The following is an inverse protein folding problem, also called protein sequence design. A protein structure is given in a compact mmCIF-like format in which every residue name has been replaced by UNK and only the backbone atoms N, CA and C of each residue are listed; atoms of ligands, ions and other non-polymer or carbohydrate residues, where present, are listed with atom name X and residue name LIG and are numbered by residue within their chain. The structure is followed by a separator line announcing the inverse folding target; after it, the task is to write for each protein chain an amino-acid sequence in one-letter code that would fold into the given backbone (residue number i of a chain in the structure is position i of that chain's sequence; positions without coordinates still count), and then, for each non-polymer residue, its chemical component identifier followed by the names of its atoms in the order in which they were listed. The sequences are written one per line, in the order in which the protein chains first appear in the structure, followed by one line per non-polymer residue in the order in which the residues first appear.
data_IF_724681703700
#
_entry.id   IF_724681703700
#
_cell.length_a   1.000
_cell.length_b   1.000
_cell.length_c   1.000
_cell.angle_alpha   90.00
_cell.angle_beta   90.00
_cell.angle_gamma   90.00
#
_symmetry.space_group_name_H-M   'P 1'
#
loop_
_entity.id
_entity.type
_entity.pdbx_description
1 polymer ?
#
# COMPACT_ATOMS: atom_id res chain seq x y z
N UNK A 1 0.06 -13.97 16.06
CA UNK A 1 -0.28 -12.56 16.30
C UNK A 1 -1.14 -11.78 15.30
N UNK A 2 -2.44 -11.45 15.63
CA UNK A 2 -3.38 -10.72 14.91
C UNK A 2 -3.06 -8.93 14.60
N UNK A 3 -2.88 -8.82 13.18
CA UNK A 3 -2.96 -7.44 13.15
C UNK A 3 -3.89 -6.59 13.46
N UNK A 4 -4.03 -5.47 14.09
CA UNK A 4 -5.12 -4.77 13.93
C UNK A 4 -5.78 -4.03 13.01
N UNK A 5 -7.11 -3.94 12.89
CA UNK A 5 -8.15 -3.38 11.84
C UNK A 5 -7.32 -1.98 11.77
N UNK A 6 -6.98 -1.54 13.21
CA UNK A 6 -6.75 -0.19 12.54
C UNK A 6 -5.79 0.05 11.80
N UNK A 7 -4.42 -0.56 12.32
CA UNK A 7 -3.64 -0.71 11.05
C UNK A 7 -4.26 -1.16 9.89
N UNK A 8 -4.49 -2.18 9.69
CA UNK A 8 -5.07 -2.65 8.77
C UNK A 8 -5.17 -1.43 7.11
N UNK A 9 -6.33 -0.51 8.09
CA UNK A 9 -7.27 0.59 7.74
C UNK A 9 -5.98 1.30 7.10
N UNK A 10 -5.29 1.35 8.04
CA UNK A 10 -4.21 3.00 7.51
C UNK A 10 -3.47 2.33 6.52
N UNK A 11 -2.97 1.26 6.21
CA UNK A 11 -2.20 0.46 5.27
C UNK A 11 -3.21 0.74 3.75
N UNK A 12 -4.07 0.66 4.67
CA UNK A 12 -5.03 0.37 2.98
C UNK A 12 -5.42 2.13 2.62
N UNK A 13 -5.37 2.87 3.53
CA UNK A 13 -5.54 4.54 3.54
C UNK A 13 -4.40 5.14 2.60
N UNK A 14 -3.39 4.25 3.33
CA UNK A 14 -1.92 5.14 2.47
C UNK A 14 -1.64 4.55 0.94
N UNK A 15 -2.46 3.61 0.86
CA UNK A 15 -2.36 2.78 -0.53
C UNK A 15 -3.12 3.49 -1.80
N UNK A 16 -4.40 3.80 -1.62
CA UNK A 16 -5.38 5.27 -2.26
C UNK A 16 -4.32 6.57 -2.25
N UNK A 17 -3.77 6.91 -1.31
CA UNK A 17 -2.76 8.17 -0.94
C UNK A 17 -1.77 7.92 -2.11
N UNK A 18 -1.13 7.12 -2.35
CA UNK A 18 0.14 6.25 -3.38
C UNK A 18 0.05 6.67 -5.03
N UNK A 19 0.36 7.48 -5.51
CA UNK A 19 0.01 7.53 -6.70
C UNK A 19 0.65 5.94 -7.46
N UNK A 20 -0.44 5.86 -8.66
CA UNK A 20 -0.73 4.29 -9.08
C UNK A 20 0.71 3.90 -9.63
N UNK A 21 1.21 5.15 -10.26
CA UNK A 21 2.62 4.27 -10.86
C UNK A 21 3.76 3.75 -10.02
N UNK A 22 3.44 4.36 -8.88
CA UNK A 22 4.90 4.03 -7.85
C UNK A 22 4.34 2.51 -7.23
N UNK A 23 2.94 1.84 -7.19
CA UNK A 23 2.25 1.15 -6.97
C UNK A 23 2.91 -0.44 -7.78
N UNK A 24 2.64 0.37 -9.34
CA UNK A 24 2.60 -0.63 -10.31
C UNK A 24 3.91 -1.28 -10.63
N UNK A 25 4.98 -0.33 -10.36
CA UNK A 25 6.60 -0.23 -10.71
C UNK A 25 7.53 -1.00 -9.58
N UNK A 26 6.99 -1.03 -8.43
CA UNK A 26 7.72 -1.36 -7.51
C UNK A 26 7.18 -3.02 -7.35
N UNK A 27 8.91 -3.75 -7.14
CA UNK A 27 9.11 -5.29 -6.66
C UNK A 27 8.67 -5.04 -5.17
N UNK A 28 7.67 -6.34 -5.08
CA UNK A 28 7.52 -7.17 -3.58
C UNK A 28 8.09 -6.51 -2.72
N UNK A 29 9.53 -6.17 -2.07
CA UNK A 29 9.93 -6.12 -1.40
C UNK A 29 9.94 -4.55 -1.23
N UNK A 30 10.44 -3.86 -1.94
CA UNK A 30 10.35 -2.38 -2.48
C UNK A 30 8.81 -1.81 -2.30
N UNK A 31 7.74 -2.11 -2.26
CA UNK A 31 6.66 -1.88 -1.84
C UNK A 31 5.82 -1.84 -0.70
N UNK A 32 6.55 -2.83 0.30
CA UNK A 32 6.59 -2.89 1.45
C UNK A 32 7.02 -1.98 2.16
N UNK A 33 8.23 -1.57 1.44
CA UNK A 33 9.26 -0.55 2.02
C UNK A 33 8.39 0.90 2.22
N UNK A 34 7.74 1.18 0.62
CA UNK A 34 7.39 2.50 0.31
C UNK A 34 6.24 2.34 1.42
N UNK A 35 5.38 1.56 1.57
CA UNK A 35 4.54 1.43 2.42
C UNK A 35 4.73 1.77 3.96
N UNK A 36 5.86 1.02 4.32
CA UNK A 36 5.95 1.53 6.01
C UNK A 36 6.79 2.95 5.97
N UNK A 37 7.53 3.39 4.60
CA UNK A 37 7.68 4.78 5.16
C UNK A 37 6.60 5.69 5.00
N UNK A 38 5.37 5.62 4.03
CA UNK A 38 4.14 6.36 4.44
C UNK A 38 3.32 6.42 6.19
N UNK A 39 3.36 4.97 6.16
CA UNK A 39 2.82 5.04 7.70
C UNK A 39 3.36 5.48 8.68
N UNK A 40 4.86 5.61 8.37
CA UNK A 40 5.62 6.05 9.34
C UNK A 40 5.64 7.57 9.62
N UNK A 41 5.25 8.41 7.83
CA UNK A 41 5.06 9.14 8.14
C UNK A 41 3.55 9.95 8.78
N UNK A 42 2.69 9.08 8.77
CA UNK A 42 1.21 9.43 9.84
C UNK A 42 1.30 8.96 10.81
N UNK A 43 2.30 8.88 11.58
CA UNK A 43 3.06 8.83 12.58
C UNK A 43 2.46 7.23 13.35
N UNK A 44 1.97 6.34 12.41
CA UNK A 44 1.74 5.27 12.92
C UNK A 44 3.09 4.65 13.09
N UNK A 45 3.53 4.08 14.40
CA UNK A 45 4.82 3.58 14.65
C UNK A 45 4.22 2.19 15.23
N UNK A 46 4.93 1.21 14.33
CA UNK A 46 4.93 -0.47 14.78
C UNK A 46 5.92 -0.74 15.26
N UNK A 47 5.61 -1.64 16.53
CA UNK A 47 6.68 -2.92 16.60
C UNK A 47 7.59 -3.82 15.77
N UNK A 48 8.45 -4.25 15.70
CA UNK A 48 9.26 -5.01 14.95
C UNK A 48 8.70 -6.23 14.57
N UNK A 49 7.58 -7.06 15.78
CA UNK A 49 6.68 -7.98 15.48
C UNK A 49 5.35 -7.31 14.40
N UNK A 50 5.00 -6.38 14.75
CA UNK A 50 3.80 -6.14 13.76
C UNK A 50 4.49 -5.71 12.81
N UNK A 51 5.53 -5.06 12.36
CA UNK A 51 6.29 -4.59 11.28
C UNK A 51 6.17 -6.24 10.25
N UNK A 52 6.45 -7.32 11.03
CA UNK A 52 6.90 -8.17 10.33
C UNK A 52 5.87 -9.08 10.26
N UNK A 53 4.39 -9.01 10.55
CA UNK A 53 2.84 -9.58 10.27
C UNK A 53 2.82 -8.56 9.17
N UNK A 54 2.65 -7.33 9.27
CA UNK A 54 2.34 -6.58 8.30
C UNK A 54 3.17 -6.54 7.02
N UNK A 55 4.14 -6.62 6.79
CA UNK A 55 4.97 -7.46 5.46
C UNK A 55 4.30 -8.75 5.16
N UNK A 56 4.32 -9.47 5.82
CA UNK A 56 3.76 -10.94 5.55
C UNK A 56 2.03 -10.75 4.81
N UNK A 57 1.39 -9.51 5.42
CA UNK A 57 0.16 -9.35 4.95
C UNK A 57 -0.31 -8.50 3.80
N UNK A 58 1.21 -7.46 3.21
CA UNK A 58 0.72 -6.64 2.07
C UNK A 58 1.78 -7.53 1.39
N UNK A 59 2.69 -8.93 1.39
CA UNK A 59 3.17 -9.36 -0.16
C UNK A 59 2.26 -10.60 0.15
N UNK A 60 1.13 -11.31 0.93
CA UNK A 60 0.42 -11.85 0.14
C UNK A 60 -1.26 -11.04 -0.40
N UNK A 61 -1.18 -9.72 -0.38
CA UNK A 61 -2.28 -8.78 -1.12
C UNK A 61 -1.31 -7.98 -2.66
N UNK A 62 -0.30 -8.26 -2.54
CA UNK A 62 0.33 -7.46 -3.88
C UNK A 62 -0.38 -7.27 -5.19
N UNK A 63 -1.02 -8.35 -5.16
CA UNK A 63 -1.88 -8.99 -6.48
C UNK A 63 -2.74 -7.41 -6.63
N UNK A 64 -3.27 -7.41 -5.21
CA UNK A 64 -4.67 -6.61 -5.30
C UNK A 64 -4.33 -5.06 -4.88
N UNK A 65 -3.25 -5.38 -4.42
CA UNK A 65 -2.36 -3.70 -4.36
C UNK A 65 -2.73 -3.02 -5.78
N UNK A 66 -1.96 -4.08 -6.72
CA UNK A 66 -1.34 -3.56 -8.18
C UNK A 66 -2.89 -3.81 -8.60
N UNK A 67 -3.87 -4.48 -8.99
CA UNK A 67 -4.97 -4.26 -9.25
C UNK A 67 -5.87 -2.89 -9.03
N UNK A 68 -6.01 -2.58 -7.50
CA UNK A 68 -6.65 -1.35 -7.14
C UNK A 68 -5.64 -0.20 -8.01
N UNK A 69 -4.48 -0.01 -7.83
CA UNK A 69 -3.22 0.26 -8.59
C UNK A 69 -3.88 1.13 -10.07
N UNK A 70 -3.55 0.11 -10.91
CA UNK A 70 -4.13 -0.26 -12.04
C UNK A 70 -5.50 0.42 -12.30
N UNK A 71 -6.67 -0.23 -11.70
CA UNK A 71 -8.08 0.45 -11.99
C UNK A 71 -8.13 2.16 -11.74
N UNK A 72 -7.22 2.41 -10.76
CA UNK A 72 -6.98 4.21 -10.25
C UNK A 72 -6.51 4.78 -11.42
N UNK A 73 -5.33 4.42 -11.89
CA UNK A 73 -4.66 4.81 -13.22
C UNK A 73 -5.08 4.54 -14.34
N UNK A 74 -6.36 3.64 -14.66
CA UNK A 74 -7.23 3.67 -15.75
C UNK A 74 -8.20 4.73 -15.66
N UNK A 75 -8.69 5.34 -14.94
CA UNK A 75 -9.16 6.32 -14.54
C UNK A 75 -9.15 8.10 -14.91
N UNK A 76 -7.44 8.16 -13.86
CA UNK A 76 -6.87 9.16 -14.41
C UNK A 76 -6.40 9.16 -16.09
N UNK A 77 -6.03 8.29 -16.73
CA UNK A 77 -6.17 8.78 -18.08
C UNK A 77 -7.16 8.96 -19.06
N UNK A 78 -8.38 9.10 -18.26
CA UNK A 78 -10.02 8.77 -18.63
C UNK A 78 -10.19 10.77 -19.26
N UNK A 79 -9.79 11.35 -18.10
CA UNK A 79 -9.92 12.69 -18.58
C UNK A 79 -9.23 13.97 -19.11
N UNK A 80 -8.22 13.16 -19.89
CA UNK A 80 -7.54 13.99 -20.44
C UNK A 80 -8.00 13.54 -22.31
N UNK A 81 -8.91 12.69 -22.48
CA UNK A 81 -9.44 12.62 -24.10
C UNK A 81 -10.76 12.74 -24.02
N UNK A 82 -11.33 14.03 -23.86
CA UNK A 82 -12.19 14.66 -24.05
C UNK A 82 -12.20 15.89 -24.51
#
# INVERSE_FOLDING_TARGET
MTLQSSTIRALWAVIEDIPSQDLLTLPEPALADLLFQHLSRKSLHLSSEERAALSVYINKRVALIQDIASFRGTGELGIVAS
#
